data_IF_392443392721
#
_entry.id   IF_392443392721
#
_cell.length_a   1.000
_cell.length_b   1.000
_cell.length_c   1.000
_cell.angle_alpha   90.00
_cell.angle_beta   90.00
_cell.angle_gamma   90.00
#
_symmetry.space_group_name_H-M   'P 1'
#
loop_
_entity.id
_entity.type
_entity.pdbx_description
1 polymer ?
#
# COMPACT_ATOMS: atom_id res chain seq x y z
N UNK A 1 -27.60 -11.98 2.38
CA UNK A 1 -26.31 -12.21 2.31
C UNK A 1 -25.32 -11.97 1.40
N UNK A 2 -24.72 -11.64 0.68
CA UNK A 2 -24.34 -11.91 -0.60
C UNK A 2 -22.59 -12.71 0.06
N UNK A 3 -22.52 -14.21 -0.32
CA UNK A 3 -21.42 -14.54 0.08
C UNK A 3 -20.21 -14.57 -1.01
N UNK A 4 -19.72 -13.79 -0.28
CA UNK A 4 -18.35 -13.27 -0.64
C UNK A 4 -16.94 -14.81 -0.72
N UNK A 5 -17.42 -15.35 -1.76
CA UNK A 5 -16.55 -16.50 -2.05
C UNK A 5 -15.25 -16.15 -2.38
N UNK A 6 -13.90 -16.16 -1.44
CA UNK A 6 -12.87 -15.71 -2.06
C UNK A 6 -12.36 -16.61 -3.46
N UNK A 7 -12.12 -16.17 -4.78
CA UNK A 7 -11.43 -16.89 -5.64
C UNK A 7 -10.41 -17.33 -5.36
N UNK A 8 -9.82 -18.38 -5.44
CA UNK A 8 -8.21 -18.67 -5.91
C UNK A 8 -7.04 -17.91 -5.95
N UNK A 9 -6.08 -17.00 -5.77
CA UNK A 9 -5.59 -15.53 -6.26
C UNK A 9 -4.35 -16.55 -7.20
N UNK A 10 -5.21 -16.93 -8.45
CA UNK A 10 -4.22 -17.29 -9.59
C UNK A 10 -4.16 -16.65 -10.67
N UNK A 11 -4.53 -14.79 -10.76
CA UNK A 11 -4.25 -14.04 -11.89
C UNK A 11 -3.36 -13.26 -11.03
N UNK A 12 -1.77 -14.02 -11.73
CA UNK A 12 -0.14 -13.08 -11.65
C UNK A 12 -0.24 -11.22 -11.91
N UNK A 13 0.14 -10.66 -11.02
CA UNK A 13 0.42 -9.20 -12.01
C UNK A 13 2.01 -9.22 -12.26
N UNK A 14 2.22 -9.48 -13.65
CA UNK A 14 3.60 -8.63 -13.42
C UNK A 14 4.38 -7.70 -13.54
N UNK A 15 5.22 -7.49 -12.95
CA UNK A 15 5.84 -6.07 -12.84
C UNK A 15 7.09 -6.03 -14.06
N UNK A 16 7.72 -7.11 -14.54
CA UNK A 16 8.96 -7.09 -15.37
C UNK A 16 8.03 -6.74 -16.50
N UNK A 17 8.61 -5.58 -16.97
CA UNK A 17 8.70 -5.09 -18.82
C UNK A 17 9.73 -4.86 -19.33
N UNK A 18 9.42 -4.39 -20.78
CA UNK A 18 10.52 -3.87 -21.50
C UNK A 18 11.56 -2.86 -20.42
N UNK A 19 12.67 -2.33 -20.41
CA UNK A 19 12.89 -1.03 -19.76
C UNK A 19 12.87 -1.13 -18.48
N UNK A 20 11.96 -2.14 -17.52
CA UNK A 20 12.18 -1.77 -16.29
C UNK A 20 13.17 -2.30 -15.23
N UNK A 21 13.28 -1.57 -14.12
CA UNK A 21 14.63 -2.00 -13.41
C UNK A 21 14.92 -3.43 -13.04
N UNK A 22 15.88 -4.38 -12.64
CA UNK A 22 16.31 -5.32 -12.26
C UNK A 22 15.32 -5.84 -10.84
N UNK A 23 15.06 -4.68 -10.15
CA UNK A 23 14.40 -4.82 -8.92
C UNK A 23 12.69 -5.34 -9.12
N UNK A 24 12.22 -4.95 -10.38
CA UNK A 24 11.04 -5.86 -10.99
C UNK A 24 10.91 -6.89 -11.23
N UNK A 25 12.08 -7.13 -12.01
CA UNK A 25 12.22 -8.79 -11.91
C UNK A 25 12.47 -9.70 -11.39
N UNK A 26 13.12 -8.94 -9.96
CA UNK A 26 13.89 -9.62 -8.60
C UNK A 26 12.23 -9.96 -7.83
N UNK A 27 11.64 -8.58 -7.81
CA UNK A 27 10.19 -9.29 -7.05
C UNK A 27 9.07 -10.00 -7.86
N UNK A 28 8.96 -9.98 -9.23
CA UNK A 28 8.38 -11.05 -9.58
C UNK A 28 8.95 -12.61 -9.47
N UNK A 29 10.32 -12.43 -9.61
CA UNK A 29 10.33 -14.24 -9.43
C UNK A 29 10.52 -14.51 -7.86
N UNK A 30 10.83 -13.56 -6.49
CA UNK A 30 10.72 -13.99 -5.31
C UNK A 30 9.50 -13.61 -4.95
N UNK A 31 8.58 -12.72 -4.81
CA UNK A 31 7.40 -12.46 -3.94
C UNK A 31 6.39 -12.02 -5.30
N UNK A 32 6.38 -12.72 -6.14
CA UNK A 32 5.30 -12.38 -7.33
C UNK A 32 3.84 -11.70 -6.44
N UNK A 33 3.11 -11.00 -7.30
CA UNK A 33 1.78 -10.44 -6.59
C UNK A 33 0.80 -10.74 -7.87
N UNK A 34 -0.24 -11.22 -6.94
CA UNK A 34 -1.85 -11.81 -7.07
C UNK A 34 -2.51 -10.58 -6.90
N UNK A 35 -3.61 -10.57 -7.98
CA UNK A 35 -4.90 -10.10 -8.33
C UNK A 35 -5.60 -10.29 -6.82
N UNK A 36 -6.05 -8.94 -5.81
CA UNK A 36 -6.65 -9.28 -4.59
C UNK A 36 -5.91 -9.94 -3.75
N UNK A 37 -4.37 -9.45 -3.65
CA UNK A 37 -3.50 -9.81 -2.56
C UNK A 37 -3.18 -8.69 -1.69
N UNK A 38 -2.13 -8.85 -0.98
CA UNK A 38 -1.70 -6.92 0.73
C UNK A 38 -0.58 -8.01 0.21
N UNK A 39 0.33 -6.50 -0.29
CA UNK A 39 1.90 -6.54 0.04
C UNK A 39 2.38 -5.36 0.53
N UNK A 40 3.44 -5.94 1.27
CA UNK A 40 4.15 -4.58 1.81
C UNK A 40 5.88 -4.69 1.25
N UNK A 41 5.83 -3.15 1.25
CA UNK A 41 7.09 -2.66 0.58
C UNK A 41 8.08 -2.07 2.13
N UNK A 42 9.22 -2.89 2.45
CA UNK A 42 9.77 -2.51 3.22
C UNK A 42 10.84 -1.99 3.35
N UNK A 43 10.56 -0.37 3.78
CA UNK A 43 12.42 0.29 3.14
C UNK A 43 12.40 1.43 4.58
N UNK A 44 13.90 1.58 4.38
CA UNK A 44 14.56 2.10 5.41
C UNK A 44 14.57 3.48 4.74
N UNK A 45 14.77 4.48 5.52
CA UNK A 45 14.27 6.33 5.03
C UNK A 45 15.36 6.42 4.02
N UNK A 46 15.53 7.08 3.13
CA UNK A 46 16.60 7.24 1.85
C UNK A 46 16.47 6.12 1.21
N UNK A 47 15.91 5.12 1.03
CA UNK A 47 16.23 3.68 0.23
C UNK A 47 16.03 3.33 -0.71
N UNK A 48 15.23 4.61 -1.51
CA UNK A 48 14.59 4.59 -3.09
C UNK A 48 13.24 4.40 -3.13
N UNK A 49 12.48 3.95 -1.61
CA UNK A 49 11.14 4.11 -1.72
C UNK A 49 10.17 4.56 -2.74
N UNK A 50 10.56 5.57 -2.76
CA UNK A 50 9.32 6.52 -3.59
C UNK A 50 9.96 5.71 -5.49
N UNK A 51 11.04 5.94 -5.61
CA UNK A 51 11.66 4.89 -6.98
C UNK A 51 10.67 3.80 -7.63
N UNK A 52 11.30 2.75 -6.41
CA UNK A 52 10.55 1.54 -6.28
C UNK A 52 8.94 1.67 -6.08
N UNK A 53 8.15 2.46 -5.90
CA UNK A 53 6.80 2.68 -5.99
C UNK A 53 6.28 3.09 -7.36
N UNK A 54 7.13 3.94 -8.11
CA UNK A 54 7.15 4.26 -9.60
C UNK A 54 7.33 3.46 -10.26
N UNK A 55 8.09 2.72 -10.19
CA UNK A 55 8.60 1.62 -11.04
C UNK A 55 7.27 0.30 -11.03
N UNK A 56 6.79 0.09 -9.60
CA UNK A 56 5.58 -0.48 -9.81
C UNK A 56 4.48 0.03 -10.99
N UNK A 57 4.05 1.12 -10.28
CA UNK A 57 2.96 1.50 -11.04
C UNK A 57 2.96 2.05 -12.23
N UNK A 58 4.36 2.13 -12.74
CA UNK A 58 4.58 2.37 -14.04
C UNK A 58 4.59 0.79 -15.10
N UNK A 59 4.99 0.24 -14.30
CA UNK A 59 4.79 -1.78 -14.65
C UNK A 59 3.33 -2.16 -14.95
N UNK A 60 2.57 -1.74 -13.46
CA UNK A 60 1.16 -1.56 -13.26
C UNK A 60 0.46 -1.46 -14.74
N UNK A 61 0.80 0.07 -15.06
CA UNK A 61 -0.12 0.83 -16.28
C UNK A 61 0.43 -0.07 -17.31
N UNK A 62 1.63 -0.30 -17.64
CA UNK A 62 2.13 -0.28 -19.05
C UNK A 62 1.46 -2.02 -19.37
N UNK A 63 1.48 -3.13 -18.16
CA UNK A 63 1.16 -4.78 -18.15
C UNK A 63 -0.18 -4.46 -18.17
N UNK A 64 -1.12 -3.77 -17.23
CA UNK A 64 -2.23 -4.16 -17.02
C UNK A 64 -3.29 -2.51 -17.35
N UNK A 65 -3.16 -2.10 -18.38
CA UNK A 65 -4.01 -1.20 -19.23
C UNK A 65 -5.07 -0.72 -18.29
N UNK A 66 -6.09 -2.22 -18.33
CA UNK A 66 -7.29 -1.90 -17.80
C UNK A 66 -7.35 -1.60 -15.94
N UNK A 67 -6.53 -2.07 -15.12
CA UNK A 67 -6.23 -1.86 -13.88
C UNK A 67 -6.88 -0.50 -13.59
N UNK A 68 -7.90 -0.21 -12.64
CA UNK A 68 -7.25 1.08 -11.98
C UNK A 68 -6.71 0.84 -11.14
N UNK A 69 -5.57 2.36 -11.24
CA UNK A 69 -4.77 2.31 -10.18
C UNK A 69 -4.66 3.70 -9.21
N UNK A 70 -4.78 3.20 -8.40
CA UNK A 70 -5.04 4.97 -6.49
C UNK A 70 -3.53 5.02 -6.03
N UNK A 71 -2.96 5.82 -6.51
CA UNK A 71 -1.73 6.00 -5.54
C UNK A 71 -2.25 6.68 -4.47
N UNK A 72 -2.19 6.43 -3.15
CA UNK A 72 -2.85 7.34 -2.05
C UNK A 72 -1.23 7.31 -1.12
N UNK A 73 -1.02 8.58 -1.06
CA UNK A 73 0.33 9.54 -0.45
C UNK A 73 -0.19 10.09 0.76
N UNK A 74 0.47 9.25 1.59
CA UNK A 74 -0.57 10.27 3.24
C UNK A 74 0.88 10.62 3.67
N UNK A 75 0.86 12.12 4.52
CA UNK A 75 2.27 12.80 4.96
C UNK A 75 3.45 13.09 4.20
N UNK A 76 2.93 12.82 3.16
CA UNK A 76 3.95 13.15 2.30
C UNK A 76 4.22 14.58 2.02
N UNK A 77 5.94 15.15 1.11
CA UNK A 77 5.85 16.39 0.90
C UNK A 77 4.87 16.78 -0.52
N UNK A 78 4.24 17.83 -0.84
CA UNK A 78 4.03 18.41 -1.95
C UNK A 78 4.42 18.22 -3.43
N UNK A 79 6.22 18.21 -2.88
CA UNK A 79 7.16 17.92 -4.07
C UNK A 79 7.13 16.56 -4.34
N UNK A 80 7.25 15.79 -3.29
CA UNK A 80 6.89 14.47 -4.09
C UNK A 80 5.59 13.80 -4.87
N UNK A 81 4.28 14.64 -4.17
CA UNK A 81 3.38 14.15 -5.17
C UNK A 81 3.26 14.85 -6.07
N UNK A 82 3.93 15.97 -6.52
CA UNK A 82 4.19 16.66 -8.23
C UNK A 82 4.75 15.35 -8.90
N UNK A 83 6.05 14.75 -8.10
CA UNK A 83 7.39 14.40 -8.40
C UNK A 83 6.69 13.00 -9.05
N UNK A 84 5.51 12.11 -8.43
CA UNK A 84 4.57 11.12 -8.58
C UNK A 84 3.28 11.29 -9.86
N UNK A 85 3.23 12.50 -9.51
CA UNK A 85 1.82 12.90 -10.95
C UNK A 85 2.63 12.69 -12.10
N UNK A 86 4.03 13.47 -12.09
CA UNK A 86 4.70 13.78 -13.94
C UNK A 86 5.24 12.40 -14.12
N UNK A 87 5.40 11.31 -13.17
CA UNK A 87 6.21 10.54 -13.50
C UNK A 87 5.02 9.11 -13.81
N UNK A 88 3.41 9.31 -13.84
CA UNK A 88 2.83 7.79 -14.22
C UNK A 88 1.34 8.76 -14.60
N UNK A 89 1.59 8.63 -15.70
CA UNK A 89 0.43 9.05 -16.52
C UNK A 89 -0.63 7.57 -17.10
N UNK A 90 -1.82 7.84 -16.87
CA UNK A 90 -2.57 6.99 -17.72
C UNK A 90 -4.33 7.37 -17.50
N UNK A 91 -4.93 6.64 -17.99
CA UNK A 91 -6.38 7.13 -18.24
C UNK A 91 -7.29 6.59 -16.93
N UNK A 92 -6.71 5.32 -16.53
CA UNK A 92 -7.04 4.66 -14.91
C UNK A 92 -6.35 5.04 -13.78
N UNK A 93 -5.63 5.92 -13.93
CA UNK A 93 -4.24 6.52 -12.71
C UNK A 93 -4.98 7.25 -12.49
N UNK A 94 -5.29 7.87 -10.72
CA UNK A 94 -5.50 8.70 -10.05
C UNK A 94 -4.61 8.49 -8.44
N UNK A 95 -3.92 9.85 -8.13
CA UNK A 95 -3.13 10.11 -7.07
C UNK A 95 -3.84 11.31 -6.05
N UNK A 96 -3.91 10.17 -5.29
CA UNK A 96 -4.91 10.97 -4.51
C UNK A 96 -3.88 11.01 -2.86
N UNK A 97 -3.67 12.21 -2.04
CA UNK A 97 -2.98 12.75 -1.12
C UNK A 97 -3.02 13.67 -0.31
N UNK A 98 -2.94 13.56 0.75
CA UNK A 98 -2.98 14.64 1.93
C UNK A 98 -1.78 14.53 2.58
N UNK A 99 -0.89 15.74 2.10
CA UNK A 99 0.68 16.47 2.62
C UNK A 99 0.68 16.37 3.84
N UNK A 100 1.80 16.68 4.71
CA UNK A 100 2.11 16.73 5.85
C UNK A 100 1.86 17.81 6.43
N UNK A 101 1.23 19.06 6.03
CA UNK A 101 0.97 20.54 6.76
C UNK A 101 -0.37 20.25 7.25
N UNK A 102 -0.81 19.03 6.15
CA UNK A 102 -2.44 18.35 6.49
C UNK A 102 -2.65 18.17 8.34
N UNK A 103 -3.69 18.39 8.68
CA UNK A 103 -4.07 17.81 10.21
C UNK A 103 -4.25 16.28 9.76
N UNK A 104 -3.90 15.39 11.26
CA UNK A 104 -4.07 14.13 10.62
C UNK A 104 -5.90 13.53 10.61
N UNK A 105 -6.46 14.27 11.32
CA UNK A 105 -7.81 13.73 10.69
C UNK A 105 -7.61 13.87 8.91
N UNK A 106 -7.35 14.58 8.60
CA UNK A 106 -7.74 14.90 7.08
C UNK A 106 -6.77 13.69 6.18
N UNK A 107 -6.13 13.03 6.81
CA UNK A 107 -5.44 11.57 6.44
C UNK A 107 -5.90 10.96 6.74
N UNK A 108 -6.74 10.52 7.48
CA UNK A 108 -7.55 9.46 7.45
C UNK A 108 -9.00 9.31 6.84
N UNK A 109 -9.48 10.75 6.75
CA UNK A 109 -10.97 11.19 5.75
C UNK A 109 -10.35 10.57 4.22
N UNK A 110 -9.12 10.89 4.29
CA UNK A 110 -8.30 10.65 2.45
C UNK A 110 -8.28 9.16 2.56
N UNK A 111 -7.93 8.35 3.43
CA UNK A 111 -7.80 7.14 3.60
C UNK A 111 -9.22 6.37 3.07
N UNK A 112 -10.09 6.51 3.91
CA UNK A 112 -11.33 6.39 4.21
C UNK A 112 -12.03 6.23 2.66
N UNK A 113 -11.94 7.60 2.25
CA UNK A 113 -12.81 7.81 1.30
C UNK A 113 -12.30 7.08 -0.02
N UNK A 114 -10.52 6.76 -0.20
CA UNK A 114 -10.26 5.91 -0.94
C UNK A 114 -10.34 4.41 -0.94
N UNK A 115 -10.42 3.97 0.13
CA UNK A 115 -10.93 2.41 0.04
C UNK A 115 -12.50 2.14 -0.28
N UNK A 116 -13.39 3.07 0.03
CA UNK A 116 -14.89 3.42 -0.33
C UNK A 116 -14.79 3.34 -2.08
N UNK A 117 -13.96 4.56 -2.59
CA UNK A 117 -14.04 4.60 -4.01
C UNK A 117 -13.86 3.44 -4.64
N UNK A 118 -12.35 2.62 -4.16
CA UNK A 118 -11.74 1.23 -5.02
C UNK A 118 -12.91 0.59 -4.37
N UNK A 119 -13.59 0.05 -3.59
CA UNK A 119 -14.77 -1.15 -3.02
C UNK A 119 -15.65 -0.85 -4.43
N UNK A 120 -16.07 0.77 -4.37
CA UNK A 120 -17.06 0.51 -5.24
C UNK A 120 -16.87 0.20 -7.07
N UNK A 121 -15.61 0.46 -7.31
CA UNK A 121 -15.15 0.12 -8.69
C UNK A 121 -14.99 -1.21 -8.30
N UNK A 122 -14.76 -1.87 -7.63
CA UNK A 122 -14.54 -3.28 -7.50
C UNK A 122 -15.78 -4.11 -7.50
N UNK A 123 -17.31 -3.03 -7.08
CA UNK A 123 -18.05 -4.01 -7.49
C UNK A 123 -19.36 -3.98 -8.36
N UNK A 124 -18.43 -3.18 -9.53
CA UNK A 124 -18.53 -3.02 -10.63
C UNK A 124 -18.09 -3.71 -11.41
N UNK A 125 -17.17 -4.34 -11.17
CA UNK A 125 -16.16 -5.58 -11.61
C UNK A 125 -14.69 -5.16 -12.47
N UNK A 126 -14.30 -4.08 -11.77
CA UNK A 126 -13.10 -4.02 -11.97
C UNK A 126 -11.86 -3.82 -11.30
N UNK A 127 -10.52 -4.57 -12.13
CA UNK A 127 -9.41 -4.73 -11.23
C UNK A 127 -9.23 -3.43 -10.61
N UNK A 128 -8.69 -3.39 -9.20
CA UNK A 128 -8.21 -2.06 -8.91
C UNK A 128 -6.86 -2.14 -8.09
N UNK A 129 -5.81 -1.24 -7.89
CA UNK A 129 -5.04 -1.71 -7.21
C UNK A 129 -4.66 0.05 -6.21
N UNK A 130 -4.14 -0.31 -5.20
CA UNK A 130 -4.18 0.49 -4.56
C UNK A 130 -2.34 0.56 -3.78
N UNK A 131 -1.71 1.65 -3.81
CA UNK A 131 -0.60 1.87 -3.73
C UNK A 131 -0.43 2.55 -2.65
N UNK A 132 -0.45 2.00 -1.44
CA UNK A 132 -0.38 3.50 -0.12
C UNK A 132 1.40 3.86 0.07
N UNK A 133 1.59 5.14 0.47
CA UNK A 133 2.94 5.40 0.87
C UNK A 133 2.10 6.41 2.44
N UNK A 134 2.53 6.13 3.42
CA UNK A 134 2.86 4.82 3.71
C UNK A 134 1.78 4.36 4.95
N UNK A 135 1.82 3.10 4.91
CA UNK A 135 1.22 2.62 6.75
C UNK A 135 1.43 2.84 7.81
N UNK A 136 2.61 3.33 7.42
CA UNK A 136 3.40 3.95 8.94
C UNK A 136 3.09 5.21 9.06
N UNK A 137 2.64 5.96 8.21
CA UNK A 137 2.24 7.50 8.67
C UNK A 137 0.51 7.27 8.53
N UNK A 138 -0.04 6.55 8.26
CA UNK A 138 -1.26 6.07 8.29
C UNK A 138 -2.12 5.73 9.86
N UNK A 139 -0.67 4.73 10.65
CA UNK A 139 -0.88 4.40 11.71
C UNK A 139 -0.92 5.06 12.53
N UNK A 140 0.13 6.03 12.35
CA UNK A 140 0.46 7.67 13.10
C UNK A 140 -0.63 8.78 12.97
N UNK A 141 -1.21 9.13 12.00
CA UNK A 141 -2.44 9.56 12.02
C UNK A 141 -3.58 9.30 13.22
N UNK A 142 -3.71 7.74 12.64
CA UNK A 142 -4.93 7.15 13.85
C UNK A 142 -3.96 7.43 15.14
N UNK A 143 -3.18 6.95 15.31
CA UNK A 143 -2.69 7.01 16.83
C UNK A 143 -3.09 8.36 17.51
N UNK A 144 -2.83 9.07 16.84
CA UNK A 144 -2.73 10.95 17.55
C UNK A 144 -4.46 11.21 17.35
N UNK A 145 -5.14 10.41 17.12
CA UNK A 145 -6.69 10.93 16.72
C UNK A 145 -7.69 10.06 17.48
N UNK A 146 -7.42 8.81 17.81
CA UNK A 146 -8.30 8.19 18.10
C UNK A 146 -8.13 8.14 19.62
N UNK A 147 -9.27 8.24 20.82
CA UNK A 147 -9.46 8.07 21.79
C UNK A 147 -8.61 6.89 22.44
N UNK A 148 -7.84 7.34 23.69
CA UNK A 148 -6.87 6.24 24.22
C UNK A 148 -7.80 5.00 24.83
N UNK A 149 -7.02 3.72 24.79
CA UNK A 149 -7.69 2.76 24.85
C UNK A 149 -7.34 2.61 26.32
N UNK A 150 -6.46 3.15 27.11
CA UNK A 150 -5.96 3.08 28.32
C UNK A 150 -4.43 2.14 28.36
N UNK A 151 -4.15 1.23 27.20
CA UNK A 151 -2.95 0.06 26.74
C UNK A 151 -2.08 1.04 25.91
N UNK A 152 -0.61 1.17 25.75
CA UNK A 152 0.10 1.08 25.05
C UNK A 152 1.31 0.36 24.69
N UNK A 153 1.17 -0.23 23.48
CA UNK A 153 2.27 -1.07 22.97
C UNK A 153 3.80 0.00 22.94
N UNK A 154 4.81 -0.85 23.12
CA UNK A 154 6.44 -0.39 22.97
C UNK A 154 6.28 1.03 21.70
N UNK A 155 6.77 2.02 21.80
CA UNK A 155 7.29 2.93 21.10
C UNK A 155 5.92 4.20 20.96
N UNK A 156 4.74 3.89 22.29
CA UNK A 156 3.73 4.72 22.20
C UNK A 156 2.51 4.96 21.38
N UNK A 157 2.64 3.56 20.78
CA UNK A 157 1.24 2.78 19.78
C UNK A 157 0.47 2.58 20.49
N UNK A 158 -0.98 3.11 20.50
CA UNK A 158 -2.38 2.34 21.05
C UNK A 158 -2.85 1.34 20.12
N UNK A 159 -2.87 0.34 20.70
CA UNK A 159 -3.60 -0.65 19.85
C UNK A 159 -5.11 -0.67 18.73
N UNK A 160 -5.35 0.65 19.49
CA UNK A 160 -6.82 1.17 18.86
C UNK A 160 -6.61 1.59 17.40
N UNK A 161 -4.94 2.21 17.85
CA UNK A 161 -5.05 2.97 16.11
C UNK A 161 -4.75 2.12 15.19
N UNK A 162 -4.28 0.86 15.25
CA UNK A 162 -4.36 -0.24 14.11
C UNK A 162 -5.70 -0.72 13.87
N UNK A 163 -6.52 -0.95 14.25
CA UNK A 163 -7.70 -1.40 13.98
C UNK A 163 -8.35 -0.89 12.10
N UNK A 164 -8.06 0.44 12.23
CA UNK A 164 -8.92 0.69 10.54
C UNK A 164 -7.71 0.44 9.67
N UNK A 165 -6.30 0.88 9.99
CA UNK A 165 -5.63 0.38 8.88
C UNK A 165 -5.52 -0.98 8.95
N UNK A 166 -5.80 -1.77 10.08
CA UNK A 166 -5.71 -3.40 9.40
C UNK A 166 -6.73 -3.94 8.40
N UNK A 167 -8.14 -3.05 8.69
CA UNK A 167 -9.11 -2.92 8.11
C UNK A 167 -8.77 -2.91 6.44
N UNK A 168 -8.09 -1.37 6.57
CA UNK A 168 -7.62 -0.78 5.12
C UNK A 168 -6.94 -2.19 4.49
N UNK A 169 -5.80 -2.85 5.05
CA UNK A 169 -5.24 -3.52 4.21
C UNK A 169 -5.83 -5.12 4.07
N UNK A 170 -7.48 -5.55 4.97
CA UNK A 170 -8.10 -6.41 4.73
C UNK A 170 -8.60 -6.20 3.87
N UNK A 171 -9.21 -5.13 3.36
CA UNK A 171 -10.40 -4.98 2.28
C UNK A 171 -9.97 -5.64 0.80
N UNK A 172 -8.40 -5.86 0.99
CA UNK A 172 -7.95 -6.57 -0.22
C UNK A 172 -8.47 -8.09 -0.29
N UNK A 173 -9.17 -8.06 -1.53
CA UNK A 173 -9.65 -9.61 -2.03
C UNK A 173 -10.13 -9.58 -3.82
N UNK A 174 -10.15 -10.98 -4.10
CA UNK A 174 -10.72 -11.14 -5.24
C UNK A 174 -11.96 -11.62 -5.71
N UNK A 175 -13.11 -11.02 -6.29
CA UNK A 175 -14.44 -11.41 -6.00
C UNK A 175 -14.63 -12.64 -7.42
N UNK A 176 -15.24 -13.47 -6.97
CA UNK A 176 -16.04 -14.55 -8.15
C UNK A 176 -16.84 -13.90 -9.16
N UNK A 177 -17.50 -12.98 -8.97
CA UNK A 177 -18.31 -12.29 -10.06
C UNK A 177 -17.75 -11.32 -11.13
N UNK A 178 -15.88 -11.20 -10.82
CA UNK A 178 -15.00 -10.07 -11.72
C UNK A 178 -14.84 -8.72 -10.24
N UNK A 179 -13.66 -8.47 -10.94
CA UNK A 179 -12.94 -7.32 -10.13
C UNK A 179 -12.14 -7.82 -8.98
N UNK A 180 -11.45 -6.86 -8.58
CA UNK A 180 -10.65 -7.87 -7.58
C UNK A 180 -10.06 -5.91 -6.71
N UNK A 181 -9.82 -6.54 -5.30
CA UNK A 181 -8.82 -5.04 -5.00
C UNK A 181 -7.15 -5.78 -4.34
N UNK A 182 -6.32 -5.20 -4.99
CA UNK A 182 -5.03 -5.37 -4.54
C UNK A 182 -4.35 -4.28 -3.83
N UNK A 183 -3.88 -4.52 -2.67
CA UNK A 183 -3.21 -3.41 -1.81
C UNK A 183 -1.49 -3.59 -1.45
N UNK A 184 -0.78 -2.70 -1.97
CA UNK A 184 0.66 -2.79 -1.62
C UNK A 184 0.93 -1.25 -0.95
N UNK A 185 1.39 -1.71 0.15
CA UNK A 185 1.45 -0.53 0.84
C UNK A 185 3.38 -0.64 0.97
N UNK A 186 3.82 0.89 1.44
CA UNK A 186 5.26 1.08 1.96
C UNK A 186 5.09 1.24 3.64
N UNK A 187 6.00 0.59 3.90
CA UNK A 187 6.45 0.84 5.28
C UNK A 187 7.24 0.97 5.88
N UNK A 188 7.77 1.66 6.84
CA UNK A 188 9.16 2.52 6.87
C UNK A 188 10.03 1.68 7.92
N UNK A 189 11.12 1.25 8.48
CA UNK A 189 11.34 0.51 9.34
C UNK A 189 13.08 1.61 9.79
N UNK A 190 13.73 1.13 10.72
CA UNK A 190 14.74 1.62 10.64
C UNK A 190 14.95 3.06 10.90
N UNK A 191 13.94 3.95 11.19
CA UNK A 191 13.67 5.64 11.50
C UNK A 191 14.41 6.21 12.43
N UNK A 192 14.65 5.25 13.40
CA UNK A 192 14.98 5.60 14.77
C UNK A 192 13.74 6.00 15.89
N UNK A 193 12.27 6.12 15.23
CA UNK A 193 11.26 5.86 15.67
C UNK A 193 10.76 4.61 16.41
N UNK A 194 10.71 4.08 17.70
CA UNK A 194 10.33 2.56 18.15
C UNK A 194 9.09 2.53 17.60
N UNK A 195 8.14 3.29 17.69
CA UNK A 195 6.67 3.53 16.97
C UNK A 195 6.49 2.81 15.53
N UNK A 196 7.47 3.08 14.95
CA UNK A 196 7.69 2.54 13.02
C UNK A 196 7.69 0.98 13.42
N UNK A 197 8.75 0.65 13.81
CA UNK A 197 9.04 -0.82 14.03
C UNK A 197 7.98 -1.54 14.81
N UNK A 198 7.57 -1.02 15.51
CA UNK A 198 5.88 -1.44 16.44
C UNK A 198 5.19 -1.51 15.23
N UNK A 199 4.86 -0.83 14.58
CA UNK A 199 3.94 -0.94 13.19
C UNK A 199 4.08 -1.63 12.29
N UNK A 200 5.38 -1.82 11.85
CA UNK A 200 5.82 -2.44 11.18
C UNK A 200 5.82 -4.55 11.69
N UNK A 201 6.08 -4.44 12.81
CA UNK A 201 5.51 -5.72 13.10
C UNK A 201 4.45 -6.21 13.49
N UNK A 202 3.08 -5.41 13.85
CA UNK A 202 1.95 -5.33 13.82
C UNK A 202 1.35 -5.60 12.35
N UNK A 203 1.65 -4.75 11.38
CA UNK A 203 1.26 -5.23 9.73
C UNK A 203 1.60 -6.78 9.37
N UNK A 204 3.15 -7.12 9.75
CA UNK A 204 3.87 -8.35 9.25
C UNK A 204 3.40 -9.33 9.28
N UNK A 205 2.40 -10.17 10.61
CA UNK A 205 1.26 -10.45 10.60
C UNK A 205 -0.01 -10.81 9.73
N UNK A 206 -0.37 -9.76 8.80
CA UNK A 206 -1.13 -9.49 8.24
C UNK A 206 -1.02 -9.27 6.78
N UNK A 207 0.27 -9.98 6.29
CA UNK A 207 0.75 -9.98 5.28
C UNK A 207 0.54 -11.75 4.79
N UNK A 208 0.39 -11.55 3.38
CA UNK A 208 0.43 -13.16 3.34
C UNK A 208 1.67 -13.58 1.79
N UNK A 209 2.56 -12.44 1.72
CA UNK A 209 4.11 -12.44 1.59
C UNK A 209 4.84 -10.89 1.91
N UNK A 210 5.85 -11.22 2.44
CA UNK A 210 6.56 -10.10 2.68
C UNK A 210 8.11 -9.76 1.50
N UNK A 211 7.73 -8.90 1.25
CA UNK A 211 8.69 -8.55 0.14
C UNK A 211 10.22 -8.17 0.49
N UNK A 212 11.26 -9.06 0.38
CA UNK A 212 12.38 -9.04 1.12
C UNK A 212 13.00 -7.70 0.51
N UNK A 213 13.36 -7.21 2.28
CA UNK A 213 13.82 -6.16 2.06
C UNK A 213 15.79 -5.41 1.04
N UNK A 214 15.86 -3.95 0.64
CA UNK A 214 17.09 -3.91 0.00
C UNK A 214 18.20 -4.98 0.86
N UNK A 215 17.98 -4.96 2.10
CA UNK A 215 19.41 -5.91 3.03
C UNK A 215 19.50 -6.93 2.96
N UNK A 216 17.90 -8.02 2.64
CA UNK A 216 18.27 -9.33 2.18
C UNK A 216 18.99 -9.74 1.31
N UNK A 217 18.65 -8.97 -0.01
CA UNK A 217 19.94 -9.03 -1.01
C UNK A 217 21.61 -8.40 -0.75
N UNK A 218 21.53 -7.85 -0.06
CA UNK A 218 22.89 -7.15 0.62
C UNK A 218 23.91 -8.38 1.15
N UNK A 219 22.96 -9.38 1.57
CA UNK A 219 24.11 -10.41 2.72
C UNK A 219 24.01 -11.46 1.87
N UNK A 220 23.79 -11.56 0.69
CA UNK A 220 24.23 -12.84 -0.26
C UNK A 220 25.21 -12.41 -1.21
#
# INVERSE_FOLDING_TARGET
GSEMCIRDRNERLRLERPGASVAMRVVDLISPIGKGQRGMIVSQPKAGKTTLLKEVAKSVTVNNPEMHLIILLIDERPEEVTDIKEAIEGDNVEVIYSTFDELPEHHKRVSEMVIERAKRLVEHGNDVMILLDSITRLARAYNVTVPPSGRTLSGGLDPVALHMPKRFFGAARNMRNGGSLTILATALVDTGSKMDDVVFEEFKGCLLYTSPSPRDYAAS
#
